data_IF_251605665123
#
_entry.id   IF_251605665123
#
_cell.length_a   1.000
_cell.length_b   1.000
_cell.length_c   1.000
_cell.angle_alpha   90.00
_cell.angle_beta   90.00
_cell.angle_gamma   90.00
#
_symmetry.space_group_name_H-M   'P 1'
#
loop_
_entity.id
_entity.type
_entity.pdbx_description
1 polymer ?
#
# COMPACT_ATOMS: atom_id res chain seq x y z
N UNK A 1 32.47 20.47 -7.24
CA UNK A 1 31.84 18.69 -6.66
C UNK A 1 30.64 18.85 -5.93
N UNK A 2 29.62 19.58 -6.62
CA UNK A 2 28.04 19.81 -5.60
C UNK A 2 27.63 18.61 -5.46
N UNK A 3 27.68 17.69 -4.81
CA UNK A 3 26.32 16.54 -4.83
C UNK A 3 25.49 17.72 -4.20
N UNK A 4 24.33 17.53 -5.03
CA UNK A 4 23.25 18.69 -5.22
C UNK A 4 22.29 17.47 -4.10
N UNK A 5 21.25 18.49 -3.13
CA UNK A 5 20.53 18.37 -2.17
C UNK A 5 19.64 16.85 -2.61
N UNK A 6 19.41 17.30 -3.98
CA UNK A 6 18.47 16.00 -4.66
C UNK A 6 19.04 14.69 -4.89
N UNK A 7 20.75 14.66 -4.44
CA UNK A 7 20.67 13.19 -4.36
C UNK A 7 21.33 12.49 -3.35
N UNK A 8 21.06 12.86 -2.05
CA UNK A 8 20.94 12.06 -0.93
C UNK A 8 19.23 11.85 -0.67
N UNK A 9 19.44 10.66 -0.15
CA UNK A 9 18.29 9.80 -0.11
C UNK A 9 17.25 10.09 1.22
N UNK A 10 18.07 10.12 2.07
CA UNK A 10 17.41 11.06 3.26
C UNK A 10 16.78 12.32 3.46
N UNK A 11 17.55 13.07 2.54
CA UNK A 11 16.52 14.31 1.97
C UNK A 11 15.51 14.47 0.87
N UNK A 12 15.58 12.69 0.34
CA UNK A 12 14.52 12.63 -0.75
C UNK A 12 13.26 12.58 0.47
N UNK A 13 13.94 11.64 1.46
CA UNK A 13 12.79 11.26 2.04
C UNK A 13 11.63 12.01 2.83
N UNK A 14 12.42 13.10 3.92
CA UNK A 14 12.34 14.15 4.20
C UNK A 14 11.47 15.23 3.41
N UNK A 15 11.84 15.04 1.87
CA UNK A 15 11.37 15.95 1.05
C UNK A 15 9.88 15.55 0.57
N UNK A 16 9.63 14.06 0.25
CA UNK A 16 8.61 13.12 0.06
C UNK A 16 7.37 12.76 0.84
N UNK A 17 8.05 13.02 2.32
CA UNK A 17 7.07 13.07 3.58
C UNK A 17 6.29 14.94 3.69
N UNK A 18 7.16 15.57 3.48
CA UNK A 18 7.09 17.17 3.51
C UNK A 18 5.24 17.22 2.42
N UNK A 19 5.93 16.97 1.34
CA UNK A 19 4.83 16.18 -0.16
C UNK A 19 3.69 15.78 0.18
N UNK A 20 3.55 14.69 1.16
CA UNK A 20 3.00 13.81 1.98
C UNK A 20 2.12 14.94 2.30
N UNK A 21 2.54 15.58 3.44
CA UNK A 21 1.64 16.34 4.48
C UNK A 21 1.00 17.56 3.80
N UNK A 22 1.51 18.27 3.28
CA UNK A 22 1.07 19.45 2.56
C UNK A 22 -0.11 18.80 0.77
N UNK A 23 0.10 17.77 0.65
CA UNK A 23 -0.89 16.90 -0.39
C UNK A 23 -2.29 16.85 0.45
N UNK A 24 -2.38 15.90 1.61
CA UNK A 24 -3.11 15.45 2.25
C UNK A 24 -3.72 17.00 3.19
N UNK A 25 -3.19 17.56 3.80
CA UNK A 25 -3.50 19.11 4.07
C UNK A 25 -4.68 20.23 3.27
N UNK A 26 -4.14 19.72 1.88
CA UNK A 26 -4.87 20.53 0.77
C UNK A 26 -6.13 19.54 0.72
N UNK A 27 -6.61 18.72 0.99
CA UNK A 27 -7.45 17.30 0.65
C UNK A 27 -8.59 18.53 1.38
N UNK A 28 -9.83 18.23 0.60
CA UNK A 28 -11.34 18.80 1.39
C UNK A 28 -11.58 17.86 2.47
N UNK A 29 -12.09 18.42 3.77
CA UNK A 29 -12.24 17.62 5.25
C UNK A 29 -12.84 16.62 4.70
N UNK A 30 -14.01 16.26 3.70
CA UNK A 30 -14.91 15.28 3.16
C UNK A 30 -13.69 14.03 2.42
N UNK A 31 -12.33 14.65 2.22
CA UNK A 31 -11.93 12.89 1.83
C UNK A 31 -10.25 13.05 2.98
N UNK A 32 -10.41 13.93 3.82
CA UNK A 32 -9.45 13.49 5.01
C UNK A 32 -9.67 12.78 6.12
N UNK A 33 -10.90 11.49 5.86
CA UNK A 33 -11.41 11.05 6.61
C UNK A 33 -10.43 10.53 7.95
N UNK A 34 -11.22 10.60 9.13
CA UNK A 34 -10.44 10.47 10.63
C UNK A 34 -11.42 9.27 11.10
N UNK A 35 -11.83 8.15 11.61
CA UNK A 35 -12.41 7.09 12.42
C UNK A 35 -13.00 6.10 12.45
N UNK A 36 -13.53 5.32 12.62
CA UNK A 36 -14.84 4.36 13.42
C UNK A 36 -15.90 3.65 12.48
N UNK A 37 -15.82 2.91 11.41
CA UNK A 37 -16.09 1.37 11.64
C UNK A 37 -15.94 0.43 10.70
N UNK A 38 -14.88 -0.53 10.60
CA UNK A 38 -14.07 -1.54 9.88
C UNK A 38 -14.83 -2.36 9.10
N UNK A 39 -14.80 -2.23 7.65
CA UNK A 39 -14.20 -3.15 6.66
C UNK A 39 -14.08 -2.50 5.08
N UNK A 40 -12.67 -2.75 5.55
CA UNK A 40 -11.46 -2.36 4.37
C UNK A 40 -9.97 -2.53 4.74
N UNK A 41 -8.98 -2.74 3.79
CA UNK A 41 -7.56 -2.33 3.87
C UNK A 41 -7.14 -2.21 5.52
N UNK A 42 -5.78 -2.86 6.14
CA UNK A 42 -5.90 -2.75 7.33
C UNK A 42 -5.49 -1.26 7.76
N UNK A 43 -5.71 -0.60 9.21
CA UNK A 43 -5.63 0.77 9.27
C UNK A 43 -4.26 1.08 9.13
N UNK A 44 -3.37 0.07 9.29
CA UNK A 44 -1.79 0.64 9.36
C UNK A 44 -1.52 0.78 7.86
N UNK A 45 -1.85 -0.04 6.91
CA UNK A 45 -1.61 -0.18 5.48
C UNK A 45 -2.19 1.61 4.85
N UNK A 46 -3.12 2.17 4.71
CA UNK A 46 -4.44 3.33 5.02
C UNK A 46 -4.75 3.59 6.06
N UNK A 47 -4.50 4.85 6.18
CA UNK A 47 -5.79 5.20 7.84
C UNK A 47 -6.56 5.71 7.15
N UNK A 48 -7.29 5.28 5.74
CA UNK A 48 -8.62 5.79 5.14
C UNK A 48 -9.29 4.28 4.85
N UNK A 49 -10.98 4.35 5.29
CA UNK A 49 -12.15 3.67 4.87
C UNK A 49 -11.66 3.30 3.63
N UNK A 50 -12.12 2.30 3.04
CA UNK A 50 -12.32 2.06 1.44
C UNK A 50 -13.60 1.54 1.77
N UNK A 51 -14.56 2.20 0.70
CA UNK A 51 -15.93 1.83 0.82
C UNK A 51 -16.00 0.24 0.05
N UNK A 52 -17.48 -0.33 1.08
CA UNK A 52 -17.32 -1.77 0.46
C UNK A 52 -17.98 -2.12 -1.02
N UNK A 53 -19.23 -0.77 -0.95
CA UNK A 53 -19.93 -0.91 -3.01
C UNK A 53 -18.48 -0.59 -3.53
N UNK A 54 -18.23 -0.81 -4.51
CA UNK A 54 -17.64 -0.47 -5.76
C UNK A 54 -18.02 0.84 -6.25
N UNK A 55 -19.29 0.94 -6.31
CA UNK A 55 -19.73 2.61 -6.87
C UNK A 55 -19.01 3.27 -5.81
N UNK A 56 -19.45 3.34 -4.52
CA UNK A 56 -18.75 4.49 -3.52
C UNK A 56 -17.11 4.67 -3.43
N UNK A 57 -16.68 3.33 -3.57
CA UNK A 57 -15.27 3.42 -3.99
C UNK A 57 -14.52 3.74 -5.26
N UNK A 58 -15.35 4.03 -6.12
CA UNK A 58 -15.07 4.53 -7.65
C UNK A 58 -15.50 6.02 -7.29
N UNK A 59 -16.38 6.50 -6.76
CA UNK A 59 -16.69 7.90 -6.65
C UNK A 59 -15.26 8.79 -5.67
N UNK A 60 -15.29 7.60 -4.73
CA UNK A 60 -14.38 8.77 -3.51
C UNK A 60 -13.27 8.47 -4.13
N UNK A 61 -12.71 7.62 -5.21
CA UNK A 61 -11.03 7.45 -6.26
C UNK A 61 -11.24 8.47 -6.96
N UNK A 62 -12.10 8.77 -7.96
CA UNK A 62 -12.27 9.52 -8.61
C UNK A 62 -12.54 11.09 -8.31
N UNK A 63 -12.83 11.28 -6.55
CA UNK A 63 -12.56 12.66 -6.11
C UNK A 63 -10.92 12.70 -5.65
N UNK A 64 -10.65 11.97 -5.05
CA UNK A 64 -8.71 12.04 -4.80
C UNK A 64 -8.09 12.55 -6.28
N UNK A 65 -8.85 11.45 -7.28
CA UNK A 65 -7.93 11.65 -8.53
C UNK A 65 -7.77 12.95 -8.98
N UNK A 66 -9.14 14.02 -8.80
CA UNK A 66 -8.90 15.22 -9.15
C UNK A 66 -7.80 16.11 -8.70
N UNK A 67 -7.16 15.98 -7.24
CA UNK A 67 -6.32 16.56 -6.30
C UNK A 67 -4.83 16.01 -6.65
N UNK A 68 -4.32 15.42 -8.19
CA UNK A 68 -3.35 14.85 -8.79
C UNK A 68 -2.71 16.65 -8.74
N UNK A 69 -2.14 17.29 -7.94
CA UNK A 69 -1.41 18.54 -7.78
C UNK A 69 0.05 18.23 -7.87
N UNK A 70 0.58 19.40 -7.85
CA UNK A 70 2.38 19.46 -7.96
C UNK A 70 2.63 18.55 -6.83
N UNK A 71 1.93 18.76 -5.67
CA UNK A 71 2.29 18.06 -3.73
C UNK A 71 2.28 16.70 -4.17
N UNK A 72 1.20 16.35 -4.82
CA UNK A 72 1.24 14.92 -4.84
C UNK A 72 2.30 14.46 -5.88
N UNK A 73 2.38 14.68 -7.33
CA UNK A 73 3.66 14.31 -8.40
C UNK A 73 4.75 14.26 -7.46
N UNK A 74 5.19 15.44 -6.71
CA UNK A 74 6.42 16.03 -5.97
C UNK A 74 6.75 14.47 -4.57
N UNK A 75 5.90 14.00 -3.82
CA UNK A 75 5.74 13.30 -3.06
C UNK A 75 6.17 11.94 -3.55
N UNK A 76 5.32 11.33 -5.13
CA UNK A 76 5.60 9.92 -5.28
C UNK A 76 7.37 10.27 -5.53
N UNK A 77 7.35 11.35 -6.53
CA UNK A 77 8.79 11.63 -7.03
C UNK A 77 10.39 11.57 -6.25
N UNK A 78 9.94 12.05 -4.78
CA UNK A 78 10.80 11.86 -3.88
C UNK A 78 11.16 10.81 -3.14
N UNK A 79 9.97 10.02 -3.42
CA UNK A 79 9.56 9.29 -2.30
C UNK A 79 10.59 7.85 -2.95
N UNK A 80 10.13 7.66 -4.47
CA UNK A 80 10.71 7.11 -5.23
C UNK A 80 11.92 6.79 -5.57
N UNK A 81 12.44 8.43 -5.26
CA UNK A 81 13.97 8.34 -5.16
C UNK A 81 14.86 7.98 -4.14
N UNK A 82 14.17 8.27 -3.32
CA UNK A 82 14.88 8.10 -1.80
C UNK A 82 14.47 6.14 -1.62
N UNK A 83 13.96 5.46 -2.20
CA UNK A 83 13.55 4.07 -2.55
C UNK A 83 14.34 3.19 -3.41
N UNK A 84 15.28 4.29 -4.46
CA UNK A 84 15.78 3.73 -5.22
C UNK A 84 17.33 3.94 -5.46
N UNK A 85 17.59 4.82 -4.38
CA UNK A 85 18.83 5.16 -4.27
C UNK A 85 20.00 4.05 -4.14
N UNK A 86 21.58 4.27 -3.92
CA UNK A 86 22.60 3.31 -3.56
C UNK A 86 22.58 2.86 -2.44
N UNK A 87 21.79 3.16 -1.61
CA UNK A 87 21.55 2.84 -0.26
C UNK A 87 20.06 3.47 -0.03
N UNK A 88 19.07 2.26 -0.23
CA UNK A 88 17.61 2.14 -0.14
C UNK A 88 17.32 2.64 1.00
N UNK A 89 16.41 3.54 1.14
CA UNK A 89 15.51 3.85 2.76
C UNK A 89 14.33 3.11 2.21
N UNK A 90 13.98 2.26 3.27
CA UNK A 90 12.85 1.28 3.14
C UNK A 90 11.49 2.02 3.58
N UNK A 91 11.96 2.87 4.62
CA UNK A 91 11.15 4.12 5.12
C UNK A 91 10.48 4.76 4.60
N UNK A 92 10.46 5.26 3.25
CA UNK A 92 9.69 5.92 1.97
C UNK A 92 8.90 4.53 1.28
N UNK A 93 9.06 3.03 1.39
CA UNK A 93 7.94 2.29 0.53
C UNK A 93 6.60 2.75 1.11
N UNK A 94 6.68 2.37 2.74
CA UNK A 94 5.13 2.87 3.67
C UNK A 94 4.07 3.96 2.64
N UNK A 95 4.53 5.45 2.77
CA UNK A 95 4.47 6.25 2.13
C UNK A 95 3.81 6.40 0.73
N UNK A 96 4.70 5.98 -0.29
CA UNK A 96 4.59 5.29 -0.96
C UNK A 96 3.41 4.82 -1.58
N UNK A 97 3.19 3.45 -1.31
CA UNK A 97 2.23 2.99 -1.65
C UNK A 97 0.99 3.47 -0.92
N UNK A 98 0.82 4.45 0.09
CA UNK A 98 -0.42 4.90 0.32
C UNK A 98 -0.59 5.74 -0.17
N UNK A 99 0.17 6.81 -1.00
CA UNK A 99 -0.13 7.98 -2.20
C UNK A 99 -0.16 7.11 -3.21
N UNK A 100 0.59 6.07 -3.77
CA UNK A 100 -0.19 5.68 -5.17
C UNK A 100 -1.81 4.74 -4.34
N UNK A 101 -2.27 4.04 -3.80
CA UNK A 101 -3.54 3.79 -3.47
C UNK A 101 -4.70 4.79 -3.68
N UNK A 102 -3.87 5.97 -3.04
CA UNK A 102 -4.75 7.07 -2.74
C UNK A 102 -5.40 7.51 -3.79
N UNK A 103 -3.58 8.11 -5.15
CA UNK A 103 -4.30 8.52 -6.35
C UNK A 103 -4.79 7.84 -7.14
N UNK A 104 -5.60 6.11 -7.05
CA UNK A 104 -6.43 5.31 -7.66
C UNK A 104 -5.05 5.06 -8.87
N UNK A 105 -3.84 4.38 -7.96
CA UNK A 105 -2.83 4.13 -8.55
C UNK A 105 -2.51 2.51 -8.52
N UNK A 106 -3.71 1.89 -8.15
CA UNK A 106 -3.26 0.47 -7.79
C UNK A 106 -2.21 -0.71 -8.62
N UNK A 107 -2.47 -0.63 -10.01
CA UNK A 107 -1.27 -1.40 -10.71
C UNK A 107 -0.11 -0.57 -10.56
N UNK A 108 -0.10 0.70 -10.43
CA UNK A 108 1.73 0.89 -9.84
C UNK A 108 2.30 0.57 -8.18
N UNK A 109 1.37 0.60 -7.78
CA UNK A 109 1.30 0.29 -6.33
C UNK A 109 1.79 -1.43 -5.96
N UNK A 110 1.24 -2.25 -6.83
CA UNK A 110 1.47 -3.40 -6.90
C UNK A 110 3.01 -3.73 -7.58
N UNK A 111 3.00 -2.88 -8.97
CA UNK A 111 4.42 -3.13 -9.56
C UNK A 111 5.79 -2.51 -8.96
N UNK A 112 5.25 -1.55 -7.87
CA UNK A 112 6.62 -1.03 -6.73
C UNK A 112 6.41 -1.92 -5.71
N UNK A 113 5.58 -2.54 -5.09
CA UNK A 113 5.56 -3.96 -4.61
C UNK A 113 6.55 -4.65 -4.98
N UNK A 114 5.85 -5.39 -6.30
CA UNK A 114 6.89 -6.15 -6.55
C UNK A 114 8.35 -6.11 -7.39
N UNK A 115 8.75 -4.53 -7.14
CA UNK A 115 10.17 -4.04 -7.30
C UNK A 115 10.80 -4.26 -6.04
N UNK A 116 10.13 -3.49 -5.15
CA UNK A 116 10.77 -3.55 -3.64
C UNK A 116 11.04 -4.92 -2.84
N UNK A 117 10.48 -6.53 -3.48
CA UNK A 117 11.07 -7.00 -3.10
C UNK A 117 12.31 -8.04 -3.27
N UNK A 118 13.23 -7.13 -4.38
CA UNK A 118 14.32 -7.17 -4.79
C UNK A 118 15.36 -6.65 -4.23
N UNK A 119 14.82 -5.51 -3.26
CA UNK A 119 15.45 -4.59 -2.66
C UNK A 119 16.01 -4.97 -0.80
N UNK A 120 14.52 -5.11 -0.35
CA UNK A 120 14.30 -6.19 0.95
C UNK A 120 13.26 -7.38 0.72
N UNK A 121 13.15 -7.65 1.62
CA UNK A 121 11.88 -8.95 1.88
C UNK A 121 11.74 -8.67 3.13
N UNK A 122 10.65 -7.53 4.05
CA UNK A 122 10.42 -7.64 5.36
C UNK A 122 9.01 -8.05 5.36
N UNK A 123 8.79 -8.72 6.40
CA UNK A 123 7.60 -9.26 6.75
C UNK A 123 6.73 -7.97 6.33
N UNK A 124 6.65 -6.58 6.30
CA UNK A 124 5.89 -5.55 6.49
C UNK A 124 5.61 -5.56 4.79
N UNK A 125 6.32 -6.10 4.22
CA UNK A 125 6.10 -5.52 2.46
C UNK A 125 4.79 -6.88 1.76
N UNK A 126 5.39 -8.09 2.66
CA UNK A 126 4.30 -9.26 2.42
C UNK A 126 3.25 -8.82 3.24
N UNK A 127 2.72 -8.30 4.57
CA UNK A 127 1.54 -8.00 4.69
C UNK A 127 0.89 -6.89 3.74
N UNK A 128 2.09 -5.82 3.39
CA UNK A 128 1.04 -5.17 2.32
C UNK A 128 0.51 -5.60 1.15
N UNK A 129 1.51 -6.41 0.42
CA UNK A 129 0.80 -7.62 -0.68
C UNK A 129 -0.47 -7.74 -0.48
N UNK A 130 -0.20 -8.63 0.18
CA UNK A 130 -1.14 -9.34 0.69
C UNK A 130 -2.66 -8.90 1.32
N UNK A 131 -2.69 -7.65 1.91
CA UNK A 131 -3.81 -6.82 1.73
C UNK A 131 -4.19 -6.43 0.67
N UNK A 132 -3.39 -5.87 -0.28
CA UNK A 132 -4.32 -5.67 -1.17
C UNK A 132 -4.71 -6.39 -2.65
N UNK A 133 -3.99 -7.68 -2.58
CA UNK A 133 -4.02 -9.28 -3.15
C UNK A 133 -5.66 -9.14 -2.62
N UNK A 134 -5.46 -9.62 -1.42
CA UNK A 134 -7.00 -9.85 -0.94
C UNK A 134 -8.10 -8.86 -1.36
N UNK A 135 -7.77 -7.57 -0.73
CA UNK A 135 -9.04 -6.80 -1.46
C UNK A 135 -9.53 -6.33 -2.57
N UNK A 136 -8.13 -6.99 -3.79
CA UNK A 136 -8.46 -6.35 -4.81
C UNK A 136 -8.68 -7.47 -5.93
N UNK A 137 -7.98 -8.71 -5.27
CA UNK A 137 -7.70 -9.53 -6.54
C UNK A 137 -8.69 -10.74 -6.50
N UNK A 138 -9.97 -10.31 -5.61
CA UNK A 138 -10.51 -11.53 -5.19
C UNK A 138 -10.14 -13.05 -4.12
N UNK A 139 -10.78 -13.59 -3.76
CA UNK A 139 -10.43 -14.65 -2.38
C UNK A 139 -9.48 -15.64 -3.04
N UNK A 140 -9.53 -16.00 -4.03
CA UNK A 140 -9.16 -17.42 -4.61
C UNK A 140 -7.90 -16.99 -5.55
N UNK A 141 -7.14 -16.33 -4.94
CA UNK A 141 -6.09 -16.33 -6.06
C UNK A 141 -4.27 -16.99 -5.23
N UNK A 142 -3.85 -17.67 -6.05
CA UNK A 142 -2.98 -18.76 -5.51
C UNK A 142 -1.80 -17.74 -5.24
N UNK A 143 -1.82 -17.01 -5.89
CA UNK A 143 -0.07 -15.59 -5.44
C UNK A 143 -1.16 -15.17 -3.89
N UNK A 144 -2.35 -14.81 -2.88
CA UNK A 144 -2.35 -14.90 -2.17
C UNK A 144 -1.75 -15.80 -1.29
N UNK A 145 -2.70 -16.68 -1.07
CA UNK A 145 -2.31 -18.36 -0.65
C UNK A 145 -0.06 -18.56 -0.66
N UNK A 146 0.25 -18.12 -1.41
CA UNK A 146 1.64 -17.93 -1.07
C UNK A 146 2.34 -16.83 -0.14
N UNK A 147 1.17 -15.35 -0.64
CA UNK A 147 1.93 -14.47 0.72
C UNK A 147 1.26 -14.64 2.14
N UNK A 148 -0.06 -15.03 2.40
CA UNK A 148 0.68 -15.68 3.36
C UNK A 148 1.38 -16.35 3.80
N UNK A 149 1.22 -17.27 3.16
CA UNK A 149 2.82 -18.65 3.84
C UNK A 149 4.14 -18.29 4.07
N UNK A 150 4.31 -17.25 3.21
CA UNK A 150 5.68 -16.52 3.27
C UNK A 150 5.92 -15.50 4.44
N UNK A 151 4.67 -14.64 4.73
CA UNK A 151 4.19 -14.16 5.98
C UNK A 151 4.82 -14.73 7.03
N UNK A 152 4.10 -16.20 7.11
CA UNK A 152 4.19 -17.06 8.47
C UNK A 152 5.96 -17.20 8.50
N UNK A 153 6.07 -18.49 6.95
CA UNK A 153 7.50 -18.52 6.99
C UNK A 153 8.88 -17.81 7.94
N UNK A 154 8.26 -15.97 8.20
CA UNK A 154 8.96 -15.30 8.07
C UNK A 154 8.92 -14.56 9.81
N UNK A 155 7.33 -14.82 10.28
CA UNK A 155 6.38 -14.11 11.28
C UNK A 155 5.35 -15.60 11.40
N UNK A 156 6.13 -16.85 12.24
CA UNK A 156 5.30 -17.95 12.64
C UNK A 156 3.89 -17.22 13.65
N UNK A 157 3.82 -15.80 14.40
CA UNK A 157 3.08 -15.68 15.19
C UNK A 157 2.21 -14.52 14.55
N UNK A 158 1.79 -14.32 13.24
CA UNK A 158 1.35 -13.84 12.48
C UNK A 158 -0.61 -14.57 12.53
N UNK A 159 -1.00 -14.40 13.54
CA UNK A 159 -3.05 -15.12 13.63
C UNK A 159 -3.41 -14.52 12.60
N UNK A 160 -3.35 -13.70 12.01
CA UNK A 160 -4.14 -12.69 10.99
C UNK A 160 -3.91 -13.74 9.87
N UNK A 161 -2.64 -13.82 9.18
CA UNK A 161 -2.17 -14.83 7.87
C UNK A 161 -2.74 -16.17 8.40
N UNK A 162 -2.46 -17.06 9.45
CA UNK A 162 -2.97 -17.97 9.63
C UNK A 162 -4.71 -18.32 9.40
N UNK A 163 -5.09 -17.81 10.09
CA UNK A 163 -7.07 -17.11 10.07
C UNK A 163 -6.91 -17.32 8.69
N UNK A 164 -6.57 -16.18 7.97
CA UNK A 164 -7.21 -16.32 6.33
C UNK A 164 -6.58 -17.47 5.58
N UNK A 165 -5.84 -18.09 5.83
CA UNK A 165 -5.43 -19.56 5.23
C UNK A 165 -6.24 -20.60 5.64
N UNK A 166 -7.32 -20.53 6.80
CA UNK A 166 -7.66 -21.72 7.20
C UNK A 166 -9.14 -21.10 6.21
N UNK A 167 -9.18 -20.04 6.22
CA UNK A 167 -10.61 -19.66 5.70
C UNK A 167 -10.55 -20.05 4.64
N UNK A 168 -9.31 -19.78 3.37
CA UNK A 168 -9.16 -19.94 2.07
C UNK A 168 -9.61 -21.39 2.07
N UNK A 169 -8.57 -22.58 3.14
CA UNK A 169 -8.65 -23.51 2.89
C UNK A 169 -9.79 -24.27 2.72
N UNK A 170 -10.80 -23.86 3.53
CA UNK A 170 -12.03 -24.07 3.70
C UNK A 170 -13.03 -23.72 2.82
N UNK A 171 -12.87 -23.02 1.92
CA UNK A 171 -13.98 -22.26 1.07
C UNK A 171 -13.52 -23.14 -0.42
N UNK A 172 -12.03 -23.36 -0.69
CA UNK A 172 -11.69 -24.22 -1.73
C UNK A 172 -12.24 -26.12 -1.19
N UNK A 173 -12.32 -26.83 -0.44
CA UNK A 173 -13.08 -28.05 -0.16
C UNK A 173 -14.13 -28.02 -0.16
N UNK A 174 -15.27 -26.66 -0.23
CA UNK A 174 -16.55 -26.05 -0.69
C UNK A 174 -16.84 -26.51 -1.93
N UNK A 175 -15.86 -26.20 -2.46
CA UNK A 175 -15.56 -26.01 -4.41
C UNK A 175 -15.73 -27.41 -4.86
N UNK A 176 -14.91 -28.20 -4.52
CA UNK A 176 -14.69 -29.66 -4.68
C UNK A 176 -15.64 -30.22 -4.20
N UNK A 177 -16.78 -30.25 -3.68
CA UNK A 177 -17.50 -30.98 -2.85
C UNK A 177 -19.08 -30.72 -3.44
N UNK A 178 -18.93 -29.87 -4.70
CA UNK A 178 -20.40 -29.80 -5.45
C UNK A 178 -20.50 -29.88 -7.14
#
# INVERSE_FOLDING_TARGET
>A
MKRGFESDPVSNLVVGLTFCHLWYSGLPKELRWTELDSFGLPSWLLPLHLPTSRETYEGLMNKHRKFHNDYYKSALKHLLVSLQSTVPIIEAFHPLIQMLLLGDQLNEALDELEKSFKISDTVLQLRMKAALLEHFSGINNVKLYTCFEDILKKDPTCSNSLARLVVMHQRALIVIRV
#
